data_IF_235246760416
#
_entry.id   IF_235246760416
#
_cell.length_a   1.000
_cell.length_b   1.000
_cell.length_c   1.000
_cell.angle_alpha   90.00
_cell.angle_beta   90.00
_cell.angle_gamma   90.00
#
_symmetry.space_group_name_H-M   'P 1'
#
loop_
_entity.id
_entity.type
_entity.pdbx_description
1 polymer ?
#
# COMPACT_ATOMS: atom_id res chain seq x y z
N UNK A 1 0.66 12.84 16.71
CA UNK A 1 1.44 12.12 15.50
C UNK A 1 0.92 13.38 13.77
N UNK A 2 1.40 13.26 13.12
CA UNK A 2 0.92 13.74 11.79
C UNK A 2 0.22 12.52 11.06
N UNK A 3 -0.56 13.54 10.06
CA UNK A 3 -0.82 12.14 9.01
C UNK A 3 -0.56 12.62 7.31
N UNK A 4 0.06 11.56 6.84
CA UNK A 4 0.19 11.42 5.63
C UNK A 4 -0.50 11.40 4.52
N UNK A 5 -0.89 11.66 3.16
CA UNK A 5 -1.62 11.27 2.62
C UNK A 5 -0.61 10.49 1.29
N UNK A 6 -0.96 8.84 1.12
CA UNK A 6 -0.31 8.57 0.31
C UNK A 6 -1.22 8.41 -0.69
N UNK A 7 -0.44 8.47 -2.12
CA UNK A 7 -1.45 8.25 -3.64
C UNK A 7 -0.33 7.53 -4.42
N UNK A 8 -1.31 7.05 -5.31
CA UNK A 8 -0.62 6.45 -6.88
C UNK A 8 -1.24 5.62 -7.76
N UNK A 9 -0.88 5.27 -9.20
CA UNK A 9 -1.61 4.76 -10.00
C UNK A 9 -1.36 3.68 -10.33
N UNK A 10 -2.41 2.88 -10.13
CA UNK A 10 -2.11 1.61 -10.70
C UNK A 10 -1.77 0.99 -12.45
N UNK A 11 -1.15 -0.04 -12.29
CA UNK A 11 -0.75 -0.78 -13.62
C UNK A 11 -1.39 -1.29 -14.51
N UNK A 12 -1.93 -1.51 -15.64
CA UNK A 12 -2.53 -2.37 -16.37
C UNK A 12 -2.68 -3.63 -15.80
N UNK A 13 -4.01 -4.20 -15.86
CA UNK A 13 -3.87 -5.72 -15.18
C UNK A 13 -3.58 -6.03 -13.88
N UNK A 14 -3.91 -4.93 -13.11
CA UNK A 14 -3.41 -4.64 -11.42
C UNK A 14 -4.55 -6.02 -10.84
N UNK A 15 -5.25 -6.48 -11.16
CA UNK A 15 -5.84 -7.43 -10.22
C UNK A 15 -5.53 -9.04 -10.63
N UNK A 16 -5.38 -9.05 -12.18
CA UNK A 16 -4.55 -10.72 -11.77
C UNK A 16 -3.01 -10.33 -11.60
N UNK A 17 -2.08 -9.14 -11.91
CA UNK A 17 -0.71 -9.28 -10.76
C UNK A 17 -0.79 -8.84 -9.30
N UNK A 18 -1.72 -8.59 -8.74
CA UNK A 18 -2.26 -8.72 -6.94
C UNK A 18 -2.40 -10.23 -6.93
N UNK A 19 -2.85 -10.89 -7.77
CA UNK A 19 -3.80 -12.53 -6.72
C UNK A 19 -3.21 -13.14 -6.24
N UNK A 20 -1.69 -12.77 -6.65
CA UNK A 20 -0.19 -14.41 -6.09
C UNK A 20 -0.33 -13.28 -4.41
N UNK A 21 -0.37 -11.97 -4.38
CA UNK A 21 0.19 -11.44 -3.62
C UNK A 21 -1.21 -10.89 -2.44
N UNK A 22 -2.46 -11.02 -2.88
CA UNK A 22 -3.34 -10.40 -2.26
C UNK A 22 -3.72 -10.94 -0.87
N UNK A 23 -2.89 -11.89 -0.27
CA UNK A 23 -3.18 -13.01 0.80
C UNK A 23 -2.45 -12.01 2.14
N UNK A 24 -1.11 -12.04 1.55
CA UNK A 24 -0.07 -11.33 2.36
C UNK A 24 -0.02 -9.92 2.55
N UNK A 25 -0.09 -9.26 1.05
CA UNK A 25 -0.70 -7.69 1.27
C UNK A 25 -2.09 -7.71 1.80
N UNK A 26 -2.84 -8.49 2.31
CA UNK A 26 -4.07 -7.50 3.11
C UNK A 26 -3.89 -7.99 4.59
N UNK A 27 -2.77 -9.09 4.84
CA UNK A 27 -2.04 -9.21 6.14
C UNK A 27 -1.64 -8.27 6.45
N UNK A 28 -0.82 -7.35 5.47
CA UNK A 28 0.28 -6.37 6.11
C UNK A 28 -0.70 -5.32 6.43
N UNK A 29 -1.54 -4.90 5.79
CA UNK A 29 -2.48 -3.98 6.31
C UNK A 29 -3.32 -3.85 7.11
N UNK A 30 -3.60 -5.42 7.79
CA UNK A 30 -4.17 -5.25 9.04
C UNK A 30 -2.96 -5.32 10.16
N UNK A 31 -2.18 -5.75 10.03
CA UNK A 31 -1.18 -5.67 10.89
C UNK A 31 -0.75 -3.96 11.14
N UNK A 32 -0.54 -3.11 9.97
CA UNK A 32 -1.05 -2.11 10.24
C UNK A 32 -1.78 -0.97 10.98
N UNK A 33 -3.25 -1.63 10.85
CA UNK A 33 -4.12 -1.09 11.19
C UNK A 33 -4.22 -1.28 12.30
N UNK A 34 -3.41 -2.76 13.23
CA UNK A 34 -4.14 -2.95 14.30
C UNK A 34 -2.14 -2.14 15.11
N UNK A 35 -1.51 -1.50 14.79
CA UNK A 35 -0.42 -0.86 15.06
C UNK A 35 -0.96 0.62 15.53
N UNK A 36 -2.22 0.94 14.89
CA UNK A 36 -2.90 2.17 14.49
C UNK A 36 -1.79 3.15 14.10
N UNK A 37 -1.09 2.49 12.37
CA UNK A 37 -0.42 3.60 11.84
C UNK A 37 -1.10 3.81 10.62
N UNK A 38 -1.99 2.41 9.87
CA UNK A 38 -2.73 2.96 9.10
C UNK A 38 -4.33 3.25 9.46
N UNK A 39 -4.34 4.28 9.04
CA UNK A 39 -5.78 4.83 9.53
C UNK A 39 -6.70 4.12 8.42
N UNK A 40 -6.26 4.39 6.84
CA UNK A 40 -7.54 3.56 6.15
C UNK A 40 -6.31 3.73 4.68
N UNK A 41 -6.93 2.44 3.68
CA UNK A 41 -6.08 2.65 2.52
C UNK A 41 -7.33 2.21 1.21
N UNK A 42 -7.58 2.31 0.46
CA UNK A 42 -8.37 1.57 -0.79
C UNK A 42 -8.22 2.16 -2.36
N UNK A 43 -8.69 1.43 -3.11
CA UNK A 43 -8.78 1.80 -5.28
C UNK A 43 -9.89 2.97 -4.83
N UNK A 44 -9.44 3.46 -6.24
CA UNK A 44 -10.62 3.93 -6.75
C UNK A 44 -11.68 2.94 -7.27
N UNK A 45 -12.82 3.29 -7.61
CA UNK A 45 -13.60 2.27 -7.75
C UNK A 45 -13.26 1.56 -9.25
N UNK A 46 -12.61 2.07 -10.21
CA UNK A 46 -12.74 2.00 -11.52
C UNK A 46 -10.88 1.93 -11.62
N UNK A 47 -10.56 0.71 -10.45
CA UNK A 47 -9.21 0.47 -9.95
C UNK A 47 -8.06 1.40 -11.08
N UNK A 48 -8.21 2.78 -10.83
CA UNK A 48 -7.11 3.50 -11.65
C UNK A 48 -6.21 4.10 -10.56
N UNK A 49 -6.54 4.14 -9.32
CA UNK A 49 -5.77 5.02 -8.36
C UNK A 49 -6.26 4.28 -6.99
N UNK A 50 -5.19 4.45 -6.06
CA UNK A 50 -5.24 4.12 -4.86
C UNK A 50 -5.17 5.44 -3.92
N UNK A 51 -5.40 5.42 -2.43
CA UNK A 51 -5.15 6.43 -1.43
C UNK A 51 -4.99 5.91 -0.36
N UNK A 52 -4.09 6.03 0.56
CA UNK A 52 -4.00 5.88 1.54
C UNK A 52 -3.65 6.64 2.87
N UNK A 53 -4.38 6.56 4.03
CA UNK A 53 -4.06 7.75 5.06
C UNK A 53 -3.17 7.18 6.13
N UNK A 54 -2.08 7.81 6.59
CA UNK A 54 -1.19 7.19 7.31
C UNK A 54 -0.78 8.16 9.13
N UNK A 55 -0.58 7.78 10.31
CA UNK A 55 -0.15 8.36 10.97
C UNK A 55 1.26 7.74 11.64
N UNK A 56 1.83 9.20 11.40
CA UNK A 56 3.66 9.03 11.36
C UNK A 56 3.86 9.58 12.04
N UNK A 57 5.46 9.80 12.70
CA UNK A 57 6.47 10.14 13.33
C UNK A 57 7.24 11.84 11.76
N UNK A 58 7.79 10.60 10.67
CA UNK A 58 7.57 11.20 9.42
C UNK A 58 7.44 10.81 8.28
N UNK A 59 7.50 11.50 6.90
CA UNK A 59 7.20 11.12 5.76
C UNK A 59 8.36 10.04 5.84
N UNK A 60 9.42 9.44 5.85
CA UNK A 60 10.67 8.74 6.01
C UNK A 60 10.48 7.29 6.15
N UNK A 61 9.54 7.65 7.81
CA UNK A 61 8.25 5.93 8.62
C UNK A 61 7.50 5.85 7.33
N UNK A 62 6.68 6.32 6.47
CA UNK A 62 5.56 6.29 5.56
C UNK A 62 6.38 5.66 4.16
N UNK A 63 7.75 5.86 4.12
CA UNK A 63 8.22 5.68 2.98
C UNK A 63 8.54 4.32 2.72
N UNK A 64 9.23 4.01 4.18
CA UNK A 64 9.46 2.76 4.71
C UNK A 64 9.29 1.58 4.68
N UNK A 65 7.66 1.84 5.36
CA UNK A 65 6.21 0.82 5.59
C UNK A 65 5.76 0.97 4.04
N UNK A 66 6.07 1.43 3.06
CA UNK A 66 5.74 1.18 2.12
C UNK A 66 6.28 -0.17 0.49
N UNK A 67 7.29 0.28 1.53
CA UNK A 67 8.37 -0.46 0.49
C UNK A 67 8.54 -2.12 0.79
N UNK A 68 8.20 -2.38 2.10
CA UNK A 68 8.20 -3.49 3.54
C UNK A 68 7.39 -4.09 2.77
N UNK A 69 6.65 -3.93 1.61
CA UNK A 69 5.50 -4.68 1.39
C UNK A 69 3.93 -4.72 1.50
N UNK A 70 3.99 -3.89 2.43
CA UNK A 70 2.14 -3.53 2.97
C UNK A 70 1.19 -2.92 2.02
N UNK A 71 1.85 -1.89 1.46
CA UNK A 71 1.54 -0.70 0.28
C UNK A 71 2.08 -1.39 -1.17
N UNK A 72 3.55 -1.49 -1.11
CA UNK A 72 3.85 -1.84 -2.34
C UNK A 72 3.84 -3.00 -3.51
N UNK A 73 3.18 -3.62 -2.88
CA UNK A 73 2.38 -5.34 -3.91
C UNK A 73 1.54 -4.66 -4.54
N UNK A 74 0.64 -3.52 -4.36
CA UNK A 74 -0.23 -2.89 -5.10
C UNK A 74 0.14 -1.52 -5.44
N UNK A 75 0.43 -0.53 -4.90
CA UNK A 75 0.49 0.49 -5.72
C UNK A 75 1.54 1.12 -6.76
N UNK A 76 2.19 0.01 -6.94
CA UNK A 76 3.11 0.09 -8.45
C UNK A 76 2.99 -1.37 -8.82
N UNK A 77 2.86 -1.93 -10.08
CA UNK A 77 3.36 -3.20 -10.19
C UNK A 77 5.04 -3.28 -10.06
N UNK A 78 5.87 -2.87 -9.38
CA UNK A 78 6.92 -2.38 -9.13
C UNK A 78 8.23 -3.00 -8.24
N UNK A 79 7.71 -4.37 -7.99
CA UNK A 79 8.27 -5.28 -6.84
C UNK A 79 8.03 -6.50 -7.49
N UNK A 80 8.38 -7.75 -8.25
CA UNK A 80 10.19 -7.29 -8.04
C UNK A 80 10.56 -7.63 -9.86
N UNK A 81 11.86 -6.82 -10.35
CA UNK A 81 12.45 -6.99 -11.31
C UNK A 81 13.44 -8.45 -11.16
N UNK A 82 13.94 -9.08 -9.71
CA UNK A 82 15.36 -9.89 -9.81
C UNK A 82 14.23 -10.54 -8.25
N UNK A 83 13.61 -11.45 -8.97
CA UNK A 83 13.55 -12.84 -8.21
C UNK A 83 13.58 -13.67 -9.67
#
# INVERSE_FOLDING_TARGET
MPKFVVWGSYCENVVERRTPYRQAHLEGLNQQKERGILITIGPTADLSQVFGIYQAASESEVRELDDEGSVVIILSCKHRKNA
#
